data_IF_484063619610
#
_entry.id   IF_484063619610
#
_cell.length_a   1.000
_cell.length_b   1.000
_cell.length_c   1.000
_cell.angle_alpha   90.00
_cell.angle_beta   90.00
_cell.angle_gamma   90.00
#
_symmetry.space_group_name_H-M   'P 1'
#
loop_
_entity.id
_entity.type
_entity.pdbx_description
1 polymer ?
#
# COMPACT_ATOMS: atom_id res chain seq x y z
N UNK A 1 11.09 -0.90 -21.53
CA UNK A 1 11.98 -1.25 -20.52
C UNK A 1 12.34 -0.48 -19.29
N UNK A 2 12.25 0.42 -19.94
CA UNK A 2 12.83 1.49 -18.28
C UNK A 2 11.88 1.03 -17.06
N UNK A 3 10.50 1.22 -17.31
CA UNK A 3 9.69 1.49 -15.91
C UNK A 3 9.80 -0.23 -15.40
N UNK A 4 10.07 -1.10 -15.88
CA UNK A 4 10.36 -2.54 -15.47
C UNK A 4 11.74 -2.96 -15.02
N UNK A 5 12.59 -2.57 -15.37
CA UNK A 5 14.09 -2.21 -14.70
C UNK A 5 13.80 -1.25 -13.52
N UNK A 6 13.30 -0.43 -13.35
CA UNK A 6 12.92 1.09 -12.55
C UNK A 6 12.18 0.43 -11.19
N UNK A 7 10.96 -0.24 -12.05
CA UNK A 7 10.31 -1.08 -10.82
C UNK A 7 10.79 -2.40 -9.78
N UNK A 8 11.34 -3.04 -11.14
CA UNK A 8 12.15 -3.93 -10.49
C UNK A 8 13.39 -3.90 -8.81
N UNK A 9 14.03 -2.61 -9.43
CA UNK A 9 15.36 -2.26 -8.71
C UNK A 9 15.20 -1.40 -7.33
N UNK A 10 13.81 -0.99 -7.52
CA UNK A 10 12.78 -0.37 -6.26
C UNK A 10 11.97 -1.07 -5.92
N UNK A 11 11.57 -2.39 -5.40
CA UNK A 11 11.30 -3.49 -5.44
C UNK A 11 12.80 -4.53 -4.22
N UNK A 12 13.98 -4.24 -5.19
CA UNK A 12 14.71 -5.24 -4.20
C UNK A 12 15.01 -4.04 -3.48
N UNK A 13 15.26 -3.08 -3.56
CA UNK A 13 15.76 -1.99 -2.42
C UNK A 13 15.34 -2.00 -0.99
N UNK A 14 13.73 -2.18 -1.61
CA UNK A 14 12.78 -2.07 -0.01
C UNK A 14 12.61 -3.06 0.22
N UNK A 15 12.75 -4.21 -0.56
CA UNK A 15 12.97 -5.76 0.33
C UNK A 15 14.07 -5.66 0.83
N UNK A 16 15.09 -5.24 0.86
CA UNK A 16 16.87 -5.00 0.85
C UNK A 16 16.92 -4.23 2.46
N UNK A 17 16.07 -3.25 2.46
CA UNK A 17 16.35 -2.39 3.66
C UNK A 17 15.17 -3.48 5.10
N UNK A 18 13.87 -3.58 4.00
CA UNK A 18 13.06 -4.58 5.42
C UNK A 18 13.73 -5.76 5.84
N UNK A 19 14.66 -6.47 5.06
CA UNK A 19 15.60 -7.38 5.15
C UNK A 19 16.39 -7.18 6.71
N UNK A 20 16.98 -6.02 6.32
CA UNK A 20 17.85 -6.00 6.81
C UNK A 20 17.51 -5.07 8.60
N UNK A 21 16.86 -4.32 8.38
CA UNK A 21 15.02 -3.93 9.29
C UNK A 21 14.76 -5.14 10.22
N UNK A 22 14.53 -5.99 9.88
CA UNK A 22 13.70 -7.51 10.53
C UNK A 22 15.00 -7.73 11.42
N UNK A 23 16.18 -8.28 10.86
CA UNK A 23 17.33 -8.84 10.98
C UNK A 23 17.85 -8.14 12.47
N UNK A 24 17.86 -6.65 12.53
CA UNK A 24 18.17 -5.89 13.47
C UNK A 24 17.10 -6.38 15.29
N UNK A 25 15.88 -6.46 14.28
CA UNK A 25 14.36 -6.93 15.88
C UNK A 25 14.71 -6.08 16.97
N UNK A 26 14.83 -4.71 16.21
CA UNK A 26 14.64 -3.31 17.10
C UNK A 26 12.94 -3.33 17.64
N UNK A 27 12.73 -3.11 19.23
CA UNK A 27 12.06 -2.47 19.25
C UNK A 27 11.31 -1.39 19.15
N UNK A 28 9.60 -1.34 19.16
CA UNK A 28 9.13 -0.16 18.43
C UNK A 28 9.27 1.20 19.26
N UNK A 29 9.59 1.88 18.51
CA UNK A 29 10.10 3.73 18.73
C UNK A 29 9.30 4.57 18.14
N UNK A 30 9.86 6.04 18.72
CA UNK A 30 8.92 7.05 18.03
C UNK A 30 10.09 7.73 17.11
N UNK A 31 11.00 7.17 17.11
CA UNK A 31 12.57 8.23 16.75
C UNK A 31 12.33 7.33 15.25
N UNK A 32 12.44 8.15 14.03
CA UNK A 32 13.06 7.22 12.50
C UNK A 32 14.21 7.08 13.28
N UNK A 33 14.42 5.85 12.59
CA UNK A 33 15.89 5.34 12.28
C UNK A 33 16.71 5.03 11.19
N UNK A 34 17.62 4.88 10.88
CA UNK A 34 18.45 4.88 9.95
C UNK A 34 17.97 3.97 8.07
N UNK A 35 17.32 2.92 8.39
CA UNK A 35 16.19 2.36 7.54
C UNK A 35 14.99 2.66 7.61
N UNK A 36 14.49 3.65 8.19
CA UNK A 36 13.27 4.46 7.96
C UNK A 36 13.42 5.84 6.81
N UNK A 37 14.91 6.02 7.31
CA UNK A 37 15.52 7.58 6.18
C UNK A 37 15.72 6.92 5.12
N UNK A 38 16.58 5.42 5.10
CA UNK A 38 16.48 5.06 3.70
C UNK A 38 15.50 5.13 3.04
N UNK A 39 14.56 4.17 3.71
CA UNK A 39 12.91 3.83 2.78
C UNK A 39 12.56 5.32 2.20
N UNK A 40 12.44 6.32 3.27
CA UNK A 40 11.64 7.47 2.33
C UNK A 40 12.80 7.84 1.38
N UNK A 41 14.45 7.74 1.81
CA UNK A 41 14.92 8.60 0.46
C UNK A 41 14.99 7.68 -0.86
N UNK A 42 14.93 6.45 -0.70
CA UNK A 42 14.57 5.55 -1.65
C UNK A 42 12.98 5.45 -2.66
N UNK A 43 12.03 6.10 -1.63
CA UNK A 43 10.71 6.62 -2.19
C UNK A 43 10.70 7.99 -3.00
N UNK A 44 11.62 8.85 -2.40
CA UNK A 44 11.84 10.17 -3.11
C UNK A 44 12.43 10.13 -4.37
N UNK A 45 13.43 8.91 -4.72
CA UNK A 45 14.39 8.54 -5.89
C UNK A 45 13.11 7.95 -6.63
N UNK A 46 12.64 7.09 -6.38
CA UNK A 46 11.94 6.80 -7.46
C UNK A 46 10.54 7.27 -7.58
N UNK A 47 10.09 8.09 -6.70
CA UNK A 47 8.74 9.14 -7.28
C UNK A 47 9.39 10.00 -8.11
N UNK A 48 11.02 10.90 -8.40
CA UNK A 48 11.17 11.44 -9.05
C UNK A 48 11.77 10.79 -10.62
N UNK A 49 11.90 9.59 -10.42
CA UNK A 49 12.49 8.74 -11.51
C UNK A 49 11.39 8.26 -12.33
N UNK A 50 10.05 8.16 -11.63
CA UNK A 50 8.81 7.85 -12.08
C UNK A 50 8.54 8.94 -12.97
N UNK A 51 8.12 9.97 -12.53
CA UNK A 51 8.05 11.65 -13.13
C UNK A 51 8.42 11.82 -14.09
N UNK A 52 9.94 11.70 -14.48
CA UNK A 52 10.83 11.99 -15.32
C UNK A 52 10.59 10.71 -16.39
N UNK A 53 10.57 9.33 -16.08
CA UNK A 53 10.10 8.49 -16.75
C UNK A 53 8.95 8.90 -17.75
N UNK A 54 7.75 9.08 -17.51
CA UNK A 54 6.63 9.10 -17.31
C UNK A 54 5.94 10.07 -18.70
N UNK A 55 7.06 11.46 -18.06
CA UNK A 55 7.09 12.82 -18.73
C UNK A 55 8.01 12.86 -20.06
N UNK A 56 9.06 11.90 -20.32
CA UNK A 56 9.75 12.25 -20.93
C UNK A 56 10.01 10.97 -22.04
N UNK A 57 9.25 9.47 -21.59
CA UNK A 57 9.31 8.15 -22.10
C UNK A 57 8.40 7.59 -21.83
N UNK A 58 7.47 7.48 -21.70
CA UNK A 58 6.29 6.34 -20.82
C UNK A 58 6.32 5.17 -21.86
N UNK A 59 7.03 3.74 -20.86
CA UNK A 59 7.06 2.43 -21.24
C UNK A 59 6.42 2.01 -19.95
N UNK A 60 5.63 2.47 -19.14
CA UNK A 60 4.79 1.68 -18.16
C UNK A 60 4.56 -0.17 -18.15
N UNK A 61 4.33 -0.06 -16.91
CA UNK A 61 3.63 -1.34 -16.80
C UNK A 61 2.54 -1.55 -17.54
N UNK A 62 1.66 -0.55 -17.62
CA UNK A 62 0.32 -0.73 -18.43
C UNK A 62 0.07 -1.36 -19.39
N UNK A 63 1.10 -0.96 -20.35
CA UNK A 63 1.69 -1.18 -21.22
C UNK A 63 1.25 -2.70 -21.78
N UNK A 64 2.22 -3.42 -20.93
CA UNK A 64 2.61 -4.37 -20.78
C UNK A 64 1.99 -5.93 -19.99
N UNK A 65 1.14 -5.17 -19.20
CA UNK A 65 0.26 -6.44 -18.06
C UNK A 65 -1.08 -5.60 -18.09
N UNK A 66 -1.76 -6.48 -17.93
CA UNK A 66 -3.65 -6.44 -17.82
C UNK A 66 -3.88 -5.50 -16.55
N UNK A 67 -4.94 -4.43 -16.17
CA UNK A 67 -5.18 -3.71 -14.97
C UNK A 67 -5.73 -4.85 -14.24
N UNK A 68 -6.33 -6.18 -14.07
CA UNK A 68 -6.42 -6.89 -13.48
C UNK A 68 -5.46 -7.11 -12.21
N UNK A 69 -4.20 -7.07 -12.96
CA UNK A 69 -3.04 -7.97 -12.21
C UNK A 69 -2.99 -6.50 -11.04
N UNK A 70 -3.28 -5.37 -10.88
CA UNK A 70 -2.88 -4.74 -10.10
C UNK A 70 -4.15 -4.58 -9.08
N UNK A 71 -5.45 -4.65 -9.69
CA UNK A 71 -6.53 -4.48 -8.96
C UNK A 71 -6.33 -6.06 -7.95
N UNK A 72 -5.98 -7.35 -8.28
CA UNK A 72 -5.68 -8.25 -7.63
C UNK A 72 -4.71 -7.83 -6.70
N UNK A 73 -3.69 -7.27 -7.09
CA UNK A 73 -2.78 -6.78 -5.54
C UNK A 73 -3.37 -6.39 -4.76
N UNK A 74 -4.14 -4.96 -5.08
CA UNK A 74 -4.83 -4.41 -3.92
C UNK A 74 -5.82 -5.16 -3.39
N UNK A 75 -6.54 -6.19 -3.26
CA UNK A 75 -7.66 -7.19 -3.50
C UNK A 75 -6.81 -7.38 -2.40
N UNK A 76 -5.62 -8.30 -2.49
CA UNK A 76 -4.96 -9.60 -1.57
C UNK A 76 -4.59 -8.31 -0.80
N UNK A 77 -3.48 -7.27 -1.11
CA UNK A 77 -3.22 -6.17 0.41
C UNK A 77 -4.26 -6.27 1.27
N UNK A 78 -5.73 -5.78 0.87
CA UNK A 78 -7.07 -5.00 1.72
C UNK A 78 -7.29 -6.60 2.69
N UNK A 79 -7.34 -8.37 2.08
CA UNK A 79 -7.85 -9.00 2.86
C UNK A 79 -6.45 -9.64 3.78
N UNK A 80 -5.62 -9.13 3.55
CA UNK A 80 -4.18 -9.30 4.25
C UNK A 80 -4.00 -8.70 5.55
N UNK A 81 -4.77 -7.39 5.40
CA UNK A 81 -4.99 -6.03 6.10
C UNK A 81 -6.05 -6.47 7.03
N UNK A 82 -7.40 -7.05 6.43
CA UNK A 82 -8.48 -7.57 7.35
C UNK A 82 -7.59 -8.53 8.43
N UNK A 83 -7.01 -9.39 8.18
CA UNK A 83 -6.29 -10.61 8.98
C UNK A 83 -5.37 -10.13 10.13
N UNK A 84 -4.74 -9.06 9.44
CA UNK A 84 -3.66 -8.52 10.27
C UNK A 84 -4.48 -7.27 11.80
N UNK A 85 -5.75 -7.31 11.41
CA UNK A 85 -6.20 -5.86 12.41
C UNK A 85 -7.54 -7.16 12.99
N UNK A 86 -8.25 -7.80 12.65
CA UNK A 86 -8.62 -8.76 13.13
C UNK A 86 -7.93 -9.03 14.49
N UNK A 87 -7.18 -9.62 15.41
CA UNK A 87 -7.06 -9.35 16.68
C UNK A 87 -7.16 -8.30 17.49
N UNK A 88 -7.32 -7.66 17.36
CA UNK A 88 -7.44 -6.04 17.66
C UNK A 88 -8.42 -5.66 17.34
N UNK A 89 -9.10 -5.09 16.07
CA UNK A 89 -10.69 -4.86 16.34
C UNK A 89 -11.48 -5.43 15.96
N UNK A 90 -11.35 -6.89 15.61
CA UNK A 90 -12.54 -7.72 15.35
C UNK A 90 -12.42 -7.79 13.65
N UNK A 91 -12.85 -9.14 12.92
CA UNK A 91 -13.87 -9.31 11.69
C UNK A 91 -14.73 -9.13 11.53
N UNK A 92 -15.87 -8.95 12.15
CA UNK A 92 -17.17 -8.91 11.91
C UNK A 92 -17.81 -7.81 13.07
N UNK A 93 -18.43 -6.82 12.68
CA UNK A 93 -19.00 -5.91 14.20
C UNK A 93 -17.79 -5.93 15.57
N UNK A 94 -16.49 -6.14 15.89
CA UNK A 94 -16.13 -6.27 16.70
C UNK A 94 -15.74 -8.01 17.32
N UNK A 95 -16.47 -8.74 16.89
CA UNK A 95 -16.19 -10.33 16.84
C UNK A 95 -14.75 -10.96 16.50
N UNK A 96 -14.13 -11.11 17.47
CA UNK A 96 -12.58 -11.74 17.49
C UNK A 96 -12.51 -12.81 16.62
N UNK A 97 -12.08 -13.08 15.82
CA UNK A 97 -12.01 -14.82 15.04
C UNK A 97 -10.24 -15.06 15.53
N UNK A 98 -9.97 -16.47 16.14
CA UNK A 98 -8.55 -16.93 16.37
C UNK A 98 -8.38 -17.39 14.82
N UNK A 99 -7.09 -16.81 14.63
CA UNK A 99 -6.42 -17.42 13.72
C UNK A 99 -4.96 -18.41 14.37
N UNK A 100 -5.02 -19.50 13.84
CA UNK A 100 -3.60 -20.17 14.11
C UNK A 100 -2.58 -18.90 14.84
N UNK A 101 -2.08 -19.40 15.55
CA UNK A 101 -1.08 -18.43 15.64
C UNK A 101 0.86 -18.29 15.09
N UNK A 102 0.87 -19.76 14.60
CA UNK A 102 1.94 -19.80 13.15
C UNK A 102 1.79 -18.94 12.64
N UNK A 103 0.42 -19.19 11.59
CA UNK A 103 0.06 -18.37 10.62
C UNK A 103 -0.29 -16.90 10.28
N UNK A 104 -0.46 -16.00 11.67
CA UNK A 104 -0.15 -14.76 12.55
C UNK A 104 1.03 -14.55 12.52
N UNK A 105 1.77 -15.42 13.07
CA UNK A 105 3.45 -15.09 13.00
C UNK A 105 3.96 -14.79 11.91
N UNK A 106 3.52 -15.56 10.62
CA UNK A 106 3.79 -15.28 9.27
C UNK A 106 3.64 -14.39 8.49
N UNK A 107 2.21 -13.84 8.38
CA UNK A 107 1.39 -12.59 7.98
C UNK A 107 2.28 -11.58 8.53
N UNK A 108 2.53 -11.77 9.72
CA UNK A 108 3.32 -10.16 10.72
C UNK A 108 4.29 -10.21 9.98
N UNK A 109 5.13 -11.56 9.55
CA UNK A 109 6.84 -11.15 9.52
C UNK A 109 7.02 -10.91 8.07
N UNK A 110 5.84 -11.20 6.94
CA UNK A 110 6.18 -11.27 5.61
C UNK A 110 5.22 -10.10 5.23
N UNK A 111 4.19 -9.49 5.59
CA UNK A 111 3.04 -8.60 4.99
C UNK A 111 3.94 -7.20 4.35
N UNK A 112 5.45 -6.98 5.18
CA UNK A 112 5.71 -5.55 4.83
C UNK A 112 6.35 -5.81 3.48
N UNK A 113 7.11 -6.80 3.01
CA UNK A 113 7.65 -7.15 1.86
C UNK A 113 6.30 -7.15 0.47
N UNK A 114 4.85 -8.05 1.12
CA UNK A 114 4.22 -7.74 -0.10
C UNK A 114 3.72 -6.69 0.03
N UNK A 115 3.24 -5.94 1.20
CA UNK A 115 2.53 -4.60 1.20
C UNK A 115 3.57 -3.46 0.21
N UNK A 116 5.18 -3.48 0.32
CA UNK A 116 5.80 -2.52 -0.47
C UNK A 116 5.91 -3.16 -1.88
N UNK A 117 5.43 -4.62 -2.35
CA UNK A 117 5.56 -4.80 -3.40
C UNK A 117 4.47 -4.57 -4.16
N UNK A 118 3.08 -4.56 -3.71
CA UNK A 118 1.69 -4.17 -3.79
C UNK A 118 1.87 -2.71 -4.59
N UNK A 119 2.23 -1.53 -3.37
CA UNK A 119 2.44 0.06 -3.38
C UNK A 119 2.97 0.33 -4.52
N UNK A 120 4.24 -0.28 -4.65
CA UNK A 120 5.48 -0.37 -5.44
C UNK A 120 4.99 -0.43 -7.07
N UNK A 121 4.51 -2.15 -7.24
CA UNK A 121 3.35 -2.24 -8.28
C UNK A 121 2.31 -1.37 -8.92
N UNK A 122 1.29 -0.71 -7.93
CA UNK A 122 0.57 0.06 -8.25
C UNK A 122 0.86 1.01 -8.56
N UNK A 123 2.17 1.88 -8.03
CA UNK A 123 2.75 3.29 -8.70
C UNK A 123 3.80 3.13 -9.88
N UNK A 124 4.26 1.75 -10.00
CA UNK A 124 4.65 1.82 -11.22
C UNK A 124 3.95 1.54 -12.81
N UNK A 125 2.51 1.07 -12.04
CA UNK A 125 1.71 0.89 -13.07
C UNK A 125 0.93 1.92 -14.13
N UNK A 126 0.70 3.10 -12.97
CA UNK A 126 0.04 4.42 -13.43
C UNK A 126 0.98 5.37 -13.69
N UNK A 127 0.91 5.92 -14.96
CA UNK A 127 1.47 7.67 -15.36
C UNK A 127 1.09 8.21 -14.71
N UNK A 128 1.78 9.40 -14.81
CA UNK A 128 2.35 10.56 -14.02
C UNK A 128 1.37 11.78 -14.45
N UNK A 129 0.06 11.62 -14.64
CA UNK A 129 -0.57 12.36 -15.34
C UNK A 129 -1.49 13.43 -14.17
N UNK A 130 -1.80 14.91 -15.01
CA UNK A 130 -2.25 15.87 -14.36
C UNK A 130 -4.31 15.96 -13.90
N UNK A 131 -4.63 14.97 -13.81
CA UNK A 131 -6.09 14.60 -13.96
C UNK A 131 -6.25 14.08 -11.90
N UNK A 132 -7.67 14.58 -11.87
CA UNK A 132 -7.89 14.46 -10.91
C UNK A 132 -7.58 13.12 -9.96
N UNK A 133 -8.29 12.30 -10.96
CA UNK A 133 -7.99 10.78 -10.39
C UNK A 133 -6.30 10.11 -10.09
N UNK A 134 -5.60 10.90 -11.09
CA UNK A 134 -4.38 10.43 -11.03
C UNK A 134 -4.07 11.02 -10.03
N UNK A 135 -3.75 12.30 -9.44
CA UNK A 135 -3.36 13.12 -8.41
C UNK A 135 -3.35 12.60 -7.40
N UNK A 136 -5.42 12.43 -6.73
CA UNK A 136 -6.10 11.79 -5.88
C UNK A 136 -5.05 10.06 -5.14
N UNK A 137 -5.21 9.62 -6.97
CA UNK A 137 -4.30 7.89 -6.45
C UNK A 137 -2.46 8.46 -6.00
N UNK A 138 -2.17 9.33 -6.51
CA UNK A 138 -0.30 9.78 -6.02
C UNK A 138 -0.33 10.01 -4.89
N UNK A 139 -1.41 11.06 -4.17
CA UNK A 139 -1.12 11.62 -3.17
C UNK A 139 -1.73 10.01 -1.92
N UNK A 140 -2.31 9.10 -2.23
CA UNK A 140 -2.72 8.23 -1.41
C UNK A 140 -1.49 6.98 -1.25
N UNK A 141 -1.15 7.16 -2.60
CA UNK A 141 0.72 6.18 -2.83
C UNK A 141 1.98 6.74 -1.91
N UNK A 142 1.75 8.33 -2.13
CA UNK A 142 2.63 8.84 -1.08
C UNK A 142 2.45 8.59 0.01
N UNK A 143 1.53 8.34 0.97
CA UNK A 143 0.51 7.93 2.00
C UNK A 143 1.34 6.65 2.49
N UNK A 144 0.65 6.17 1.59
CA UNK A 144 1.57 4.55 1.94
C UNK A 144 3.17 4.06 1.44
N UNK A 145 3.73 4.55 1.08
CA UNK A 145 5.45 4.60 0.92
C UNK A 145 5.80 5.09 2.22
N UNK A 146 5.27 6.31 2.78
CA UNK A 146 4.86 7.08 4.10
C UNK A 146 4.99 5.43 5.06
N UNK A 147 3.70 4.92 5.03
CA UNK A 147 3.53 3.66 6.00
C UNK A 147 4.50 2.53 5.53
N UNK A 148 4.94 2.39 4.79
CA UNK A 148 6.14 1.68 4.22
C UNK A 148 7.86 1.76 4.95
N UNK A 149 7.99 3.03 4.80
CA UNK A 149 8.90 3.72 5.65
C UNK A 149 8.89 3.82 7.18
N UNK A 150 7.94 3.85 8.16
CA UNK A 150 7.38 3.58 9.50
C UNK A 150 7.97 2.02 10.10
N UNK A 151 8.83 1.58 9.00
CA UNK A 151 8.84 0.14 9.93
C UNK A 151 9.73 -0.05 11.34
N UNK A 152 9.03 -0.56 12.16
CA UNK A 152 9.03 -0.69 13.47
C UNK A 152 9.05 0.80 14.52
N UNK A 153 8.40 1.87 14.31
CA UNK A 153 8.00 3.25 14.06
C UNK A 153 6.63 2.46 14.83
N UNK A 154 6.24 3.42 15.97
CA UNK A 154 4.96 3.45 17.01
C UNK A 154 4.18 4.21 15.66
N UNK A 155 4.47 5.21 14.79
CA UNK A 155 3.50 5.96 13.81
C UNK A 155 2.59 4.36 12.82
N UNK A 156 2.97 3.72 12.40
CA UNK A 156 2.46 2.22 12.16
C UNK A 156 1.63 1.92 12.11
N UNK A 157 1.67 1.86 13.51
CA UNK A 157 0.32 0.65 14.27
C UNK A 157 -0.62 1.93 15.13
N UNK A 158 -0.54 3.35 14.50
CA UNK A 158 -1.18 4.46 15.09
C UNK A 158 -2.35 3.95 14.18
N UNK A 159 -4.06 3.77 15.52
CA UNK A 159 -5.02 3.62 15.14
C UNK A 159 -5.57 4.83 14.17
N UNK A 160 -5.11 6.06 14.61
CA UNK A 160 -5.74 7.28 13.66
C UNK A 160 -4.69 7.36 12.28
N UNK A 161 -3.66 7.13 12.16
CA UNK A 161 -2.83 6.82 11.00
C UNK A 161 -3.38 5.86 9.91
N UNK A 162 -4.13 4.93 10.51
CA UNK A 162 -3.91 4.00 10.19
C UNK A 162 -5.89 3.78 9.39
N UNK A 163 -6.82 4.50 10.03
CA UNK A 163 -8.19 4.52 9.78
C UNK A 163 -7.93 5.79 8.68
N UNK A 164 -7.04 6.51 8.50
CA UNK A 164 -6.71 7.81 7.52
C UNK A 164 -6.47 7.34 6.34
N UNK A 165 -5.55 6.39 6.06
CA UNK A 165 -5.55 5.42 5.24
C UNK A 165 -6.65 4.65 4.73
N UNK A 166 -6.56 4.03 5.24
CA UNK A 166 -8.73 3.13 5.22
C UNK A 166 -9.57 4.25 4.40
N UNK A 167 -9.65 5.53 5.53
CA UNK A 167 -10.96 5.93 4.51
C UNK A 167 -10.25 6.78 3.19
N UNK A 168 -9.16 7.19 3.18
CA UNK A 168 -8.62 7.31 1.72
C UNK A 168 -8.78 6.37 0.49
N UNK A 169 -8.77 5.06 0.66
CA UNK A 169 -8.84 4.25 0.20
C UNK A 169 -10.05 4.18 -0.48
N UNK A 170 -11.25 4.28 0.21
CA UNK A 170 -12.19 4.19 0.31
C UNK A 170 -13.13 5.60 -0.91
N UNK A 171 -12.57 6.62 -0.31
CA UNK A 171 -13.09 7.80 -0.96
C UNK A 171 -12.48 7.80 -2.65
N UNK A 172 -10.65 7.28 -2.33
CA UNK A 172 -10.38 7.49 -4.05
C UNK A 172 -10.62 6.45 -4.98
N UNK A 173 -10.89 5.27 -4.25
CA UNK A 173 -11.34 3.89 -5.41
C UNK A 173 -12.92 4.25 -5.53
N UNK A 174 -13.70 4.96 -4.81
CA UNK A 174 -15.35 5.56 -5.13
C UNK A 174 -15.23 6.55 -6.46
N UNK A 175 -14.27 7.73 -6.12
CA UNK A 175 -13.95 8.28 -6.80
C UNK A 175 -13.67 8.21 -8.62
N UNK A 176 -12.32 7.77 -8.08
CA UNK A 176 -11.91 7.02 -9.62
C UNK A 176 -13.06 6.81 -10.53
N UNK A 177 -13.24 5.18 -9.75
CA UNK A 177 -14.26 4.79 -10.84
C UNK A 177 -15.80 5.09 -11.02
N UNK A 178 -16.08 6.40 -10.30
CA UNK A 178 -17.11 6.81 -10.81
C UNK A 178 -16.70 7.88 -11.92
N UNK A 179 -15.66 8.96 -11.89
CA UNK A 179 -15.23 9.87 -13.07
C UNK A 179 -14.42 9.17 -13.89
N UNK A 180 -14.09 7.92 -14.15
CA UNK A 180 -13.69 7.18 -15.26
C UNK A 180 -15.28 6.38 -16.05
N UNK A 181 -16.38 6.54 -15.71
CA UNK A 181 -17.57 6.23 -16.21
C UNK A 181 -18.00 4.88 -15.84
N UNK A 182 -16.42 4.17 -14.86
CA UNK A 182 -16.88 2.50 -14.65
C UNK A 182 -18.08 2.26 -14.20
N UNK A 183 -19.16 1.29 -14.77
CA UNK A 183 -20.31 0.80 -13.80
C UNK A 183 -20.05 0.09 -12.63
N UNK A 184 -18.73 -0.27 -12.13
CA UNK A 184 -18.01 -1.05 -11.27
C UNK A 184 -18.12 -0.16 -9.68
N UNK A 185 -18.06 1.48 -10.05
CA UNK A 185 -18.25 2.28 -8.94
C UNK A 185 -18.74 1.66 -7.85
N UNK A 186 -20.18 1.31 -7.75
CA UNK A 186 -21.17 0.78 -6.76
C UNK A 186 -20.51 0.01 -5.63
N UNK A 187 -19.92 -1.32 -6.49
CA UNK A 187 -18.99 -2.18 -6.33
C UNK A 187 -17.89 -1.54 -5.17
N UNK A 188 -17.46 -0.79 -5.82
CA UNK A 188 -16.52 -0.29 -5.02
C UNK A 188 -16.62 0.44 -3.62
N UNK A 189 -17.75 1.07 -3.81
CA UNK A 189 -18.57 1.91 -2.83
C UNK A 189 -18.86 0.91 -1.70
N UNK A 190 -19.81 -0.07 -1.63
CA UNK A 190 -19.92 -1.26 -1.14
C UNK A 190 -19.08 -1.84 -0.60
N UNK A 191 -17.87 -2.32 -1.38
CA UNK A 191 -17.10 -3.11 -1.13
C UNK A 191 -15.78 -2.34 0.10
N UNK A 192 -15.74 -1.36 0.06
CA UNK A 192 -14.84 -0.81 0.95
C UNK A 192 -15.33 -0.18 2.05
N UNK A 193 -16.70 0.34 1.86
CA UNK A 193 -17.93 0.90 2.61
C UNK A 193 -18.33 -0.55 3.97
N UNK A 194 -18.53 -1.26 3.50
CA UNK A 194 -18.44 -2.29 3.98
C UNK A 194 -17.36 -3.09 4.34
N UNK A 195 -16.52 -3.29 4.54
CA UNK A 195 -15.04 -3.50 5.05
C UNK A 195 -14.95 -2.28 5.85
N UNK A 196 -15.22 -0.82 6.10
CA UNK A 196 -14.77 0.09 6.64
C UNK A 196 -15.81 -0.14 7.60
N UNK A 197 -17.28 0.00 7.47
CA UNK A 197 -18.02 -0.25 8.56
C UNK A 197 -17.83 -1.75 9.75
N UNK A 198 -17.66 -2.45 9.12
CA UNK A 198 -17.64 -4.45 9.68
C UNK A 198 -16.56 -4.55 10.29
N UNK A 199 -15.35 -4.13 9.48
CA UNK A 199 -14.29 -4.07 10.20
C UNK A 199 -13.67 -3.23 10.82
N UNK A 200 -13.39 -1.94 10.82
CA UNK A 200 -12.44 -0.87 10.91
C UNK A 200 -13.40 -0.03 11.79
N UNK A 201 -14.50 0.11 12.35
CA UNK A 201 -15.01 0.88 13.20
C UNK A 201 -15.33 0.28 14.69
N UNK A 202 -14.35 -0.44 15.26
CA UNK A 202 -14.14 -0.69 16.83
C UNK A 202 -12.70 -1.43 17.18
#
# INVERSE_FOLDING_TARGET
LSAWGLYLTHNIIAWVIIFIAQRQKPKYGNDLRWFNWAMIATSIVFILLHILQTQVWYDGLAMDVPELTALGSVAIMLAIIIILETPRRGLIVGKKVKFQQQFMRIVREYHGYFFSWATIYTFWYHPTEGTFGHLAGFFYMFMLFVQSALIFNRAHINKWWTVTLEVFVLIHGVLVAFFQGNAMWPMFAFGFGAMFFLVQMY
#
